data_IF_363230524129
#
_entry.id   IF_363230524129
#
_cell.length_a   1.000
_cell.length_b   1.000
_cell.length_c   1.000
_cell.angle_alpha   90.00
_cell.angle_beta   90.00
_cell.angle_gamma   90.00
#
_symmetry.space_group_name_H-M   'P 1'
#
loop_
_entity.id
_entity.type
_entity.pdbx_description
1 polymer ?
#
# COMPACT_ATOMS: atom_id res chain seq x y z
N UNK A 1 -10.63 6.41 -2.93
CA UNK A 1 -11.18 6.96 -1.70
C UNK A 1 -10.36 7.74 -1.16
N UNK A 2 -9.32 7.94 -0.92
CA UNK A 2 -8.28 9.69 -0.40
C UNK A 2 -8.09 10.08 -2.05
N UNK A 3 -7.77 9.66 -2.88
CA UNK A 3 -7.10 9.56 -4.31
C UNK A 3 -8.28 10.90 -5.19
N UNK A 4 -9.49 10.50 -4.67
CA UNK A 4 -11.00 10.95 -5.26
C UNK A 4 -11.16 12.19 -4.72
N UNK A 5 -10.71 12.55 -3.58
CA UNK A 5 -10.85 13.62 -2.98
C UNK A 5 -9.88 14.62 -3.09
N UNK A 6 -8.38 14.06 -3.03
CA UNK A 6 -7.25 14.85 -3.14
C UNK A 6 -6.52 15.22 -4.61
N UNK A 7 -7.35 14.77 -5.59
CA UNK A 7 -6.75 14.77 -7.30
C UNK A 7 -5.94 13.73 -7.06
N UNK A 8 -5.75 12.65 -8.36
CA UNK A 8 -5.24 11.50 -8.46
C UNK A 8 -3.86 11.82 -8.18
N UNK A 9 -3.55 13.05 -8.91
CA UNK A 9 -1.96 13.47 -9.31
C UNK A 9 -1.15 13.58 -7.91
N UNK A 10 -1.54 14.17 -7.08
CA UNK A 10 -1.37 15.08 -5.44
C UNK A 10 -0.91 13.34 -5.18
N UNK A 11 -2.21 12.45 -4.93
CA UNK A 11 -2.23 10.96 -4.05
C UNK A 11 -1.08 10.45 -4.73
N UNK A 12 -0.32 10.42 -5.80
CA UNK A 12 0.78 9.55 -6.58
C UNK A 12 1.84 10.36 -6.18
N UNK A 13 1.96 11.41 -6.48
CA UNK A 13 3.40 12.21 -5.72
C UNK A 13 3.28 12.34 -4.78
N UNK A 14 2.46 12.89 -3.65
CA UNK A 14 2.94 12.49 -2.34
C UNK A 14 3.21 10.96 -1.78
N UNK A 15 2.55 9.84 -2.28
CA UNK A 15 2.91 8.49 -2.07
C UNK A 15 4.23 8.28 -2.33
N UNK A 16 4.28 8.83 -3.49
CA UNK A 16 6.11 8.31 -3.75
C UNK A 16 7.11 9.70 -2.71
N UNK A 17 6.74 10.58 -2.30
CA UNK A 17 7.57 11.12 -1.68
C UNK A 17 7.82 10.84 0.13
N UNK A 18 6.00 10.28 0.47
CA UNK A 18 6.07 9.60 1.46
C UNK A 18 7.28 8.06 1.77
N UNK A 19 7.02 7.40 0.74
CA UNK A 19 7.31 6.38 0.52
C UNK A 19 9.13 6.62 0.51
N UNK A 20 9.79 7.56 -0.12
CA UNK A 20 11.14 8.16 -0.36
C UNK A 20 11.80 8.39 1.17
N UNK A 21 11.12 9.42 1.45
CA UNK A 21 10.75 9.49 3.26
C UNK A 21 11.34 8.21 3.81
N UNK A 22 10.66 7.21 4.23
CA UNK A 22 10.17 6.63 5.16
C UNK A 22 11.23 5.28 4.44
N UNK A 23 11.54 5.16 3.46
CA UNK A 23 12.78 4.63 2.79
C UNK A 23 14.36 5.20 3.49
N UNK A 24 14.74 6.37 3.32
CA UNK A 24 15.42 7.06 3.16
C UNK A 24 15.92 7.24 5.45
N UNK A 25 14.68 7.18 5.66
CA UNK A 25 14.47 6.82 7.36
C UNK A 25 15.19 5.56 7.90
N UNK A 26 14.47 4.56 7.12
CA UNK A 26 15.56 3.24 7.02
C UNK A 26 17.27 3.11 6.69
N UNK A 27 17.26 3.46 5.72
CA UNK A 27 19.12 4.15 5.19
C UNK A 27 19.59 5.04 5.91
N UNK A 28 19.00 5.25 7.00
CA UNK A 28 19.79 6.12 7.92
C UNK A 28 19.62 5.37 9.73
N UNK A 29 19.10 4.77 9.27
CA UNK A 29 18.40 3.90 10.64
C UNK A 29 18.85 3.79 11.66
N UNK A 30 19.33 4.62 13.06
CA UNK A 30 20.27 3.80 13.88
C UNK A 30 20.09 3.05 14.74
N UNK A 31 18.63 2.34 15.35
CA UNK A 31 18.06 1.16 16.10
C UNK A 31 16.80 0.94 15.03
N UNK A 32 16.15 -0.30 16.03
CA UNK A 32 15.37 -0.82 15.34
C UNK A 32 14.12 -0.03 15.45
N UNK A 33 13.86 0.90 16.41
CA UNK A 33 12.37 1.68 16.41
C UNK A 33 12.34 2.77 15.24
N UNK A 34 13.44 3.61 14.60
CA UNK A 34 13.27 4.35 13.76
C UNK A 34 13.11 3.53 12.10
N UNK A 35 13.77 2.23 12.21
CA UNK A 35 13.71 1.51 11.27
C UNK A 35 12.20 0.93 11.23
N UNK A 36 11.55 0.67 12.13
CA UNK A 36 9.96 0.32 11.89
C UNK A 36 9.35 1.56 12.08
N UNK A 37 9.32 2.64 12.71
CA UNK A 37 9.19 4.05 12.16
C UNK A 37 9.27 4.10 10.44
N UNK A 38 9.91 4.06 9.76
CA UNK A 38 10.24 3.96 8.16
C UNK A 38 9.14 3.23 7.19
N UNK A 39 9.84 1.92 8.02
CA UNK A 39 8.63 1.08 6.90
C UNK A 39 6.83 1.28 7.20
N UNK A 40 6.89 1.85 8.85
CA UNK A 40 5.18 2.21 8.50
C UNK A 40 4.91 3.59 7.32
N UNK A 41 5.97 3.96 7.87
CA UNK A 41 5.47 5.69 6.88
C UNK A 41 5.90 4.80 4.99
N UNK A 42 6.88 4.21 4.69
CA UNK A 42 6.93 3.69 3.31
C UNK A 42 6.01 2.84 3.27
N UNK A 43 4.96 2.02 3.84
CA UNK A 43 3.99 1.25 4.00
C UNK A 43 2.71 2.01 3.51
N UNK A 44 2.92 3.28 4.09
CA UNK A 44 1.78 4.38 3.77
C UNK A 44 1.82 5.01 2.23
N UNK A 45 2.95 5.03 2.48
CA UNK A 45 3.51 5.75 1.06
C UNK A 45 3.29 4.60 -0.42
N UNK A 46 3.55 3.12 0.03
CA UNK A 46 3.02 2.28 -0.84
C UNK A 46 1.57 1.93 -1.23
N UNK A 47 0.86 2.12 -0.12
CA UNK A 47 -0.85 2.27 -0.05
C UNK A 47 -1.46 3.13 -0.96
N UNK A 48 -0.98 4.49 -0.86
CA UNK A 48 -1.36 5.73 -1.86
C UNK A 48 -1.07 5.71 -3.15
N UNK A 49 0.55 4.61 -3.59
CA UNK A 49 0.63 4.19 -5.03
C UNK A 49 -0.16 3.02 -5.76
N UNK A 50 -0.45 2.23 -5.21
CA UNK A 50 -0.83 1.02 -5.58
C UNK A 50 -2.42 0.97 -6.10
N UNK A 51 -3.83 1.70 -5.38
CA UNK A 51 -4.81 1.91 -6.18
C UNK A 51 -4.78 3.36 -6.71
N UNK A 52 -4.43 4.49 -6.62
CA UNK A 52 -3.76 5.12 -7.51
C UNK A 52 -3.59 5.26 -8.69
N UNK A 53 -2.37 4.37 -9.09
CA UNK A 53 -1.78 3.97 -9.89
C UNK A 53 -2.72 3.28 -10.69
N UNK A 54 -3.15 2.33 -10.78
CA UNK A 54 -4.27 1.60 -10.83
C UNK A 54 -5.54 2.87 -12.37
N UNK A 55 -6.10 3.28 -10.91
CA UNK A 55 -7.32 4.21 -11.45
C UNK A 55 -7.00 5.11 -12.55
N UNK A 56 -5.55 5.31 -12.20
CA UNK A 56 -4.64 6.48 -13.62
C UNK A 56 -5.08 5.91 -14.60
N UNK A 57 -3.81 4.67 -14.84
CA UNK A 57 -4.36 3.85 -16.05
C UNK A 57 -5.99 3.14 -16.65
N UNK A 58 -6.87 2.92 -15.76
CA UNK A 58 -8.08 2.72 -16.10
C UNK A 58 -9.17 4.21 -16.13
N UNK A 59 -8.70 5.63 -15.72
CA UNK A 59 -8.97 6.57 -16.61
C UNK A 59 -8.28 7.30 -17.85
N UNK A 60 -7.06 6.72 -18.14
CA UNK A 60 -6.69 6.79 -19.58
C UNK A 60 -6.51 5.83 -20.29
N UNK A 61 -7.64 4.64 -20.14
CA UNK A 61 -7.62 3.80 -21.55
C UNK A 61 -9.34 3.62 -20.89
N UNK A 62 -10.15 4.36 -21.45
CA UNK A 62 -11.39 4.27 -21.84
C UNK A 62 -11.99 2.93 -22.48
N UNK A 63 -11.33 2.44 -23.47
CA UNK A 63 -11.60 1.30 -24.20
C UNK A 63 -11.20 -0.16 -23.31
N UNK A 64 -12.14 -1.02 -23.37
CA UNK A 64 -11.64 -2.14 -23.30
C UNK A 64 -10.97 -3.14 -23.50
N UNK A 65 -10.44 -2.80 -24.33
CA UNK A 65 -9.11 -3.85 -24.95
C UNK A 65 -7.93 -2.94 -24.82
N UNK A 66 -7.89 -1.87 -24.77
CA UNK A 66 -6.49 -1.19 -24.49
C UNK A 66 -6.58 -0.91 -23.42
N UNK A 67 -7.25 -0.86 -22.74
CA UNK A 67 -7.18 -1.08 -20.42
C UNK A 67 -6.92 -2.56 -20.32
N UNK A 68 -7.27 -3.50 -21.01
CA UNK A 68 -6.68 -4.65 -21.01
C UNK A 68 -5.23 -5.04 -21.02
N UNK A 69 -4.80 -4.18 -21.71
CA UNK A 69 -3.53 -3.69 -22.23
C UNK A 69 -2.67 -3.54 -21.31
N UNK A 70 -3.12 -2.05 -20.89
CA UNK A 70 -2.32 -1.54 -19.72
C UNK A 70 -2.50 -1.89 -18.16
N UNK A 71 -3.27 -2.59 -18.20
CA UNK A 71 -3.33 -2.94 -16.87
C UNK A 71 -2.55 -4.63 -16.67
N UNK A 72 -2.21 -5.21 -17.75
CA UNK A 72 -1.61 -6.48 -18.28
C UNK A 72 0.43 -5.74 -18.36
N UNK A 73 0.45 -4.78 -18.97
CA UNK A 73 1.63 -4.34 -18.30
C UNK A 73 1.95 -4.02 -17.30
N UNK A 74 0.83 -3.24 -16.11
CA UNK A 74 1.21 -2.66 -15.15
C UNK A 74 0.94 -4.07 -14.19
N UNK A 75 0.45 -5.39 -14.35
CA UNK A 75 0.55 -6.47 -13.15
C UNK A 75 1.87 -7.03 -13.71
N UNK A 76 2.43 -6.81 -15.10
CA UNK A 76 3.71 -7.65 -15.65
C UNK A 76 5.13 -6.35 -15.01
N UNK A 77 5.09 -5.38 -14.69
CA UNK A 77 5.84 -4.08 -14.04
C UNK A 77 5.85 -4.86 -12.42
N UNK A 78 4.82 -5.31 -11.63
CA UNK A 78 4.85 -5.47 -10.20
C UNK A 78 5.43 -7.00 -10.61
N UNK A 79 5.19 -8.10 -11.12
CA UNK A 79 5.60 -9.56 -11.14
C UNK A 79 7.41 -9.08 -11.33
N UNK A 80 7.63 -8.61 -12.50
CA UNK A 80 9.27 -7.99 -12.65
C UNK A 80 9.61 -7.40 -11.45
N UNK A 81 9.32 -6.33 -11.24
CA UNK A 81 9.89 -5.85 -9.21
C UNK A 81 9.51 -6.63 -8.58
N UNK A 82 9.01 -7.72 -8.18
CA UNK A 82 8.95 -8.73 -7.49
C UNK A 82 10.16 -9.71 -7.18
N UNK A 83 10.78 -10.61 -8.41
CA UNK A 83 11.97 -10.93 -8.72
C UNK A 83 13.23 -9.93 -8.32
N UNK A 84 13.09 -8.95 -9.31
CA UNK A 84 14.03 -7.54 -9.35
C UNK A 84 14.71 -7.02 -7.76
N UNK A 85 13.60 -6.59 -7.24
CA UNK A 85 13.96 -5.79 -5.81
C UNK A 85 14.39 -6.51 -5.09
N UNK A 86 14.34 -7.51 -4.79
CA UNK A 86 15.23 -8.48 -3.42
C UNK A 86 16.73 -8.56 -3.99
N UNK A 87 16.70 -9.00 -5.25
CA UNK A 87 18.11 -8.81 -5.94
C UNK A 87 18.90 -7.88 -5.84
N UNK A 88 18.00 -6.88 -5.91
CA UNK A 88 18.66 -5.71 -6.36
C UNK A 88 19.15 -5.25 -5.13
N UNK A 89 18.51 -4.95 -3.94
CA UNK A 89 18.45 -4.85 -2.15
C UNK A 89 19.23 -5.99 -1.82
N UNK A 90 19.34 -7.18 -1.96
CA UNK A 90 20.11 -8.11 -1.18
C UNK A 90 21.41 -8.23 -1.94
N UNK A 91 21.55 -7.73 -3.06
CA UNK A 91 23.14 -7.74 -3.64
C UNK A 91 23.41 -5.98 -2.93
N UNK A 92 22.65 -5.27 -3.07
CA UNK A 92 23.24 -3.84 -2.26
C UNK A 92 23.71 -4.45 -0.03
N UNK A 93 22.78 -5.18 -0.01
CA UNK A 93 22.75 -5.33 1.59
C UNK A 93 24.30 -6.52 1.77
N UNK A 94 24.16 -7.17 0.62
CA UNK A 94 25.90 -8.32 0.54
C UNK A 94 27.19 -7.56 0.75
N UNK A 95 27.47 -6.48 -0.41
CA UNK A 95 28.56 -5.84 -0.62
C UNK A 95 29.13 -4.55 -0.09
N UNK A 96 28.31 -3.93 0.66
CA UNK A 96 28.11 -2.65 1.01
C UNK A 96 27.97 -2.89 2.35
N UNK A 97 26.53 -2.43 2.95
CA UNK A 97 25.70 -2.32 4.06
C UNK A 97 24.15 -2.43 4.46
N UNK A 98 23.92 -3.11 4.90
CA UNK A 98 22.05 -3.48 4.99
C UNK A 98 21.46 -2.39 4.47
N UNK A 99 21.71 -1.22 5.51
CA UNK A 99 21.22 -0.06 4.77
C UNK A 99 21.03 0.56 3.62
N UNK A 100 22.56 -0.10 2.72
CA UNK A 100 22.15 0.41 1.32
C UNK A 100 21.23 -0.35 0.57
N UNK A 101 20.26 -1.29 1.20
CA UNK A 101 18.85 -1.87 0.65
C UNK A 101 17.72 -1.30 0.30
N UNK A 102 17.78 -0.24 1.19
CA UNK A 102 16.46 0.79 1.25
C UNK A 102 17.05 1.93 0.44
N UNK A 103 18.08 2.30 -0.39
CA UNK A 103 18.38 3.28 -1.14
C UNK A 103 17.87 2.72 -2.58
N UNK A 104 17.53 2.04 -3.64
CA UNK A 104 16.95 1.69 -4.65
C UNK A 104 15.41 2.27 -4.56
N UNK A 105 14.87 1.72 -3.34
CA UNK A 105 13.77 2.65 -2.67
C UNK A 105 13.33 3.92 -2.97
N UNK A 106 14.27 3.97 -2.36
CA UNK A 106 14.15 6.24 -1.62
C UNK A 106 14.16 6.42 -3.45
N UNK A 107 15.24 5.97 -4.47
CA UNK A 107 14.87 6.57 -5.97
C UNK A 107 14.28 6.18 -6.50
N UNK A 108 13.66 5.21 -6.42
CA UNK A 108 12.11 4.57 -7.73
C UNK A 108 11.02 5.67 -6.68
N UNK A 109 11.06 5.97 -5.62
CA UNK A 109 10.05 6.78 -4.67
C UNK A 109 10.10 8.26 -5.15
N UNK A 110 11.10 8.62 -5.90
CA UNK A 110 11.35 10.09 -5.85
C UNK A 110 11.37 10.11 -7.26
N UNK A 111 11.42 9.75 -8.29
CA UNK A 111 11.62 9.15 -9.83
C UNK A 111 9.73 8.88 -10.35
N UNK A 112 9.31 8.48 -9.50
CA UNK A 112 7.83 8.35 -9.82
C UNK A 112 7.21 9.53 -9.21
N UNK A 113 7.63 10.10 -7.72
CA UNK A 113 7.36 11.54 -7.83
C UNK A 113 7.25 12.27 -8.59
N UNK A 114 8.41 12.64 -9.48
CA UNK A 114 8.97 13.89 -10.56
C UNK A 114 7.96 13.05 -11.98
N UNK A 115 8.14 11.81 -12.13
CA UNK A 115 7.17 11.45 -13.34
C UNK A 115 5.68 11.57 -13.27
N UNK A 116 5.37 11.49 -11.81
CA UNK A 116 4.10 11.82 -11.95
C UNK A 116 3.58 13.09 -12.10
N UNK A 117 4.47 13.97 -11.09
CA UNK A 117 3.99 15.17 -11.58
C UNK A 117 4.10 15.86 -12.82
N UNK A 118 5.29 15.23 -13.57
CA UNK A 118 5.33 15.94 -15.03
C UNK A 118 4.62 15.24 -15.71
N UNK A 119 3.94 14.27 -15.76
CA UNK A 119 3.10 13.52 -16.84
C UNK A 119 1.58 12.80 -16.43
N UNK A 120 1.35 13.05 -15.22
CA UNK A 120 -0.10 12.59 -14.97
C UNK A 120 -0.73 14.06 -14.59
N UNK A 121 -1.89 14.24 -15.55
CA UNK A 121 -2.58 15.11 -15.69
C UNK A 121 -3.73 15.40 -14.69
N UNK A 122 -4.25 16.14 -13.68
CA UNK A 122 -4.94 16.46 -13.00
C UNK A 122 -6.74 15.73 -13.09
N UNK A 123 -6.88 14.74 -12.55
CA UNK A 123 -8.16 14.49 -12.95
C UNK A 123 -8.79 13.87 -11.21
N UNK A 124 -10.17 14.89 -11.24
CA UNK A 124 -10.94 14.49 -9.81
C UNK A 124 -11.76 13.80 -10.16
N UNK A 125 -11.94 12.89 -9.44
CA UNK A 125 -13.20 12.04 -9.18
C UNK A 125 -14.70 13.33 -9.53
N UNK A 126 -15.45 12.24 -9.84
CA UNK A 126 -17.25 13.70 -9.82
C UNK A 126 -17.48 13.58 -8.23
N UNK A 127 -17.77 14.63 -7.64
CA UNK A 127 -17.68 15.16 -6.61
C UNK A 127 -18.83 14.32 -5.70
N UNK A 128 -18.81 13.89 -4.73
CA UNK A 128 -20.00 13.54 -3.43
C UNK A 128 -19.50 11.65 -2.94
N UNK A 129 -18.52 11.42 -2.90
CA UNK A 129 -18.00 10.43 -2.35
C UNK A 129 -16.94 10.66 -0.48
N UNK A 130 -17.56 10.34 0.57
CA UNK A 130 -17.33 10.66 1.37
C UNK A 130 -16.24 9.33 2.49
N UNK A 131 -15.34 9.74 2.73
CA UNK A 131 -14.15 8.63 3.51
C UNK A 131 -15.45 7.45 4.39
N UNK A 132 -15.14 6.44 4.41
CA UNK A 132 -15.56 5.59 5.28
C UNK A 132 -14.27 5.35 6.27
N UNK A 133 -14.23 6.08 7.28
CA UNK A 133 -13.31 6.36 8.10
C UNK A 133 -13.39 4.89 9.37
N UNK A 134 -14.78 4.64 9.96
CA UNK A 134 -14.74 3.22 10.67
C UNK A 134 -14.37 1.95 9.74
N UNK A 135 -14.58 1.70 8.68
CA UNK A 135 -14.29 0.90 7.60
C UNK A 135 -12.68 0.75 7.22
N UNK A 136 -12.10 2.12 6.92
CA UNK A 136 -10.47 1.65 6.65
C UNK A 136 -9.72 1.13 8.15
N UNK A 137 -10.55 2.51 9.42
CA UNK A 137 -9.47 1.94 9.98
C UNK A 137 -9.70 0.01 10.87
N UNK A 138 -10.85 -0.39 10.69
CA UNK A 138 -11.32 -1.34 11.10
C UNK A 138 -10.42 -2.76 10.48
N UNK A 139 -10.17 -2.63 8.61
CA UNK A 139 -9.85 -3.19 7.62
C UNK A 139 -8.45 -3.05 7.87
N UNK A 140 -7.93 -1.90 8.10
CA UNK A 140 -6.55 -1.46 8.69
C UNK A 140 -5.58 -2.45 10.15
N UNK A 141 -6.73 -2.21 11.19
CA UNK A 141 -6.44 -2.76 12.11
C UNK A 141 -6.45 -4.58 11.47
N UNK A 142 -7.40 -5.07 11.21
CA UNK A 142 -7.89 -6.04 11.09
C UNK A 142 -6.81 -6.81 10.22
N UNK A 143 -6.50 -6.56 9.10
CA UNK A 143 -5.25 -6.71 8.46
C UNK A 143 -3.77 -6.99 8.70
N UNK A 144 -3.66 -6.00 9.61
CA UNK A 144 -2.28 -5.55 10.15
C UNK A 144 -1.98 -6.77 11.76
N UNK A 145 -2.68 -7.49 12.23
CA UNK A 145 -3.16 -7.85 13.24
C UNK A 145 -3.33 -9.30 12.80
N UNK A 146 -3.75 -9.48 11.88
CA UNK A 146 -3.88 -10.99 10.92
C UNK A 146 -2.81 -10.82 10.04
N UNK A 147 -1.93 -10.10 9.91
CA UNK A 147 -0.67 -10.35 9.66
C UNK A 147 0.33 -10.87 10.27
N UNK A 148 0.33 -9.65 11.25
CA UNK A 148 1.13 -10.22 12.09
C UNK A 148 1.26 -11.66 13.39
N UNK A 149 0.12 -11.89 13.29
CA UNK A 149 -0.46 -13.36 14.17
C UNK A 149 -0.33 -14.41 12.89
N UNK A 150 0.17 -14.13 11.79
CA UNK A 150 0.53 -15.11 11.03
C UNK A 150 1.98 -15.45 10.99
N UNK A 151 2.71 -13.99 10.43
CA UNK A 151 4.24 -13.93 10.56
C UNK A 151 4.94 -14.61 11.48
N UNK A 152 4.01 -14.38 12.81
CA UNK A 152 4.82 -14.59 13.93
C UNK A 152 4.67 -15.69 14.36
N UNK A 153 3.15 -16.39 14.05
CA UNK A 153 3.01 -17.77 14.75
C UNK A 153 3.63 -18.69 14.59
N UNK A 154 4.66 -18.83 13.67
CA UNK A 154 5.24 -19.82 13.59
C UNK A 154 6.47 -20.04 14.57
N UNK A 155 6.81 -18.70 14.82
CA UNK A 155 8.25 -18.53 15.97
C UNK A 155 7.69 -18.37 17.39
N UNK A 156 6.36 -17.78 17.79
CA UNK A 156 5.85 -17.70 18.72
C UNK A 156 4.80 -18.85 19.15
N UNK A 157 4.48 -19.87 18.09
CA UNK A 157 3.74 -20.91 18.55
C UNK A 157 2.43 -20.31 18.70
N UNK A 158 1.99 -20.93 17.94
CA UNK A 158 -0.35 -20.71 17.84
C UNK A 158 -0.63 -20.38 18.53
N UNK A 159 -0.83 -21.48 20.05
CA UNK A 159 -1.13 -21.49 20.95
C UNK A 159 -0.83 -20.36 22.20
N UNK A 160 0.27 -19.37 21.83
CA UNK A 160 0.18 -18.50 22.29
C UNK A 160 -1.00 -17.23 22.70
N UNK A 161 -0.59 -16.92 23.96
CA UNK A 161 -1.85 -15.65 24.25
C UNK A 161 -1.81 -14.43 23.35
N UNK A 162 -0.54 -14.05 23.00
CA UNK A 162 -0.48 -13.32 21.80
C UNK A 162 -0.73 -13.38 20.59
N UNK A 163 -0.90 -14.73 19.73
CA UNK A 163 -1.31 -15.08 18.78
C UNK A 163 -2.74 -15.22 18.80
N UNK A 164 -3.24 -15.62 19.47
CA UNK A 164 -4.59 -15.74 19.86
C UNK A 164 -5.20 -14.59 20.06
N UNK A 165 -4.75 -13.47 20.69
CA UNK A 165 -5.39 -12.63 20.64
C UNK A 165 -5.45 -11.24 19.35
N UNK A 166 -4.28 -11.64 18.54
CA UNK A 166 -3.90 -10.86 17.12
C UNK A 166 -4.73 -11.82 16.74
N UNK A 167 -5.13 -12.65 15.99
CA UNK A 167 -5.73 -13.46 15.48
C UNK A 167 -7.68 -13.20 15.72
N UNK A 168 -7.92 -13.29 17.09
CA UNK A 168 -8.78 -12.87 17.61
C UNK A 168 -9.12 -11.55 17.34
N UNK A 169 -8.49 -10.31 17.74
CA UNK A 169 -8.52 -8.69 17.81
C UNK A 169 -8.70 -8.76 15.75
N UNK A 170 -8.37 -9.42 15.13
CA UNK A 170 -8.45 -9.48 13.42
C UNK A 170 -9.71 -10.00 13.09
N UNK A 171 -10.43 -10.98 13.37
CA UNK A 171 -11.44 -11.72 13.47
C UNK A 171 -12.43 -10.54 13.88
N UNK A 172 -12.33 -10.44 14.97
CA UNK A 172 -12.99 -9.21 15.39
C UNK A 172 -13.56 -7.70 14.31
N UNK A 173 -12.24 -7.06 14.03
CA UNK A 173 -11.91 -6.13 13.64
C UNK A 173 -12.71 -6.28 12.05
N UNK A 174 -12.28 -7.43 11.24
CA UNK A 174 -13.00 -7.90 9.87
C UNK A 174 -14.37 -8.22 10.07
N UNK A 175 -14.85 -8.60 11.19
CA UNK A 175 -16.76 -8.71 11.32
C UNK A 175 -16.89 -7.15 11.89
N UNK A 176 -16.18 -6.10 12.43
CA UNK A 176 -16.26 -4.92 12.35
C UNK A 176 -16.66 -4.06 11.15
N UNK A 177 -15.22 -4.65 10.38
CA UNK A 177 -15.64 -3.94 8.69
C UNK A 177 -16.67 -4.22 7.98
N UNK A 178 -16.90 -5.61 7.83
CA UNK A 178 -18.09 -5.78 7.53
C UNK A 178 -19.10 -5.36 7.26
N UNK A 179 -19.44 -5.03 8.91
CA UNK A 179 -20.17 -4.28 9.39
C UNK A 179 -20.66 -3.05 9.40
N UNK A 180 -19.70 -2.20 9.21
CA UNK A 180 -19.68 -0.86 8.82
C UNK A 180 -19.75 -0.45 6.96
N UNK A 181 -19.19 -1.70 6.32
CA UNK A 181 -19.43 -1.27 5.14
C UNK A 181 -20.91 -1.72 4.69
N UNK A 182 -21.76 -2.27 5.37
CA UNK A 182 -23.24 -3.03 4.99
C UNK A 182 -23.44 -1.67 5.00
N UNK A 183 -23.37 -0.52 6.41
CA UNK A 183 -23.79 0.40 7.12
C UNK A 183 -23.60 1.70 6.52
N UNK A 184 -22.47 1.52 5.28
CA UNK A 184 -21.58 3.20 4.77
C UNK A 184 -22.98 3.37 3.63
N UNK A 185 -22.68 4.78 3.50
CA UNK A 185 -23.25 5.56 2.27
C UNK A 185 -22.97 5.01 1.39
N UNK A 186 -21.62 4.81 1.48
CA UNK A 186 -20.60 4.87 0.52
C UNK A 186 -19.67 3.37 0.07
N UNK A 187 -20.15 1.93 0.14
CA UNK A 187 -19.11 1.20 0.34
C UNK A 187 -18.16 0.82 -0.63
N UNK A 188 -16.82 0.37 -0.01
CA UNK A 188 -15.88 -0.10 -0.86
C UNK A 188 -16.17 -0.65 -1.48
N UNK A 189 -16.75 -2.12 -1.17
CA UNK A 189 -16.98 -3.18 -1.54
C UNK A 189 -18.43 -3.20 -1.89
N UNK A 190 -18.28 -3.65 -3.25
CA UNK A 190 -20.35 -3.84 -3.26
C UNK A 190 -20.46 -5.54 -3.10
N UNK A 191 -20.94 -5.66 -2.12
CA UNK A 191 -20.90 -7.26 -1.63
C UNK A 191 -21.88 -7.99 -1.77
N UNK A 192 -22.76 -7.08 -3.04
CA UNK A 192 -23.69 -8.13 -3.74
C UNK A 192 -22.79 -9.00 -5.24
N UNK A 193 -21.60 -8.67 -5.18
CA UNK A 193 -20.64 -9.38 -6.20
C UNK A 193 -19.80 -10.77 -5.28
N UNK A 194 -20.58 -11.27 -4.10
CA UNK A 194 -20.16 -12.20 -3.25
C UNK A 194 -21.32 -12.94 -3.20
N UNK A 195 -22.27 -13.08 -3.97
CA UNK A 195 -23.56 -13.96 -3.54
C UNK A 195 -23.88 -14.48 -5.12
#
# INVERSE_FOLDING_TARGET
MVGDLFGRKRLLVLGGLVLALGELLNATSQNITMMWTGQALAGIGAAALFPSSLAVIAAATPDGKDRAKAVSTWALSISLASAVGPLSSGVLATVADFRWAFVPPVVLGLAVAVACWKLVTDSKAPEGRALDWPGQITIAVGLTALLWGIIEGGDRGWGSAAIVGALALAAVALVGFVVAETRAASPMFNLDLLR
#
